data_IF_531110000947
#
_entry.id   IF_531110000947
#
_cell.length_a   1.000
_cell.length_b   1.000
_cell.length_c   1.000
_cell.angle_alpha   90.00
_cell.angle_beta   90.00
_cell.angle_gamma   90.00
#
_symmetry.space_group_name_H-M   'P 1'
#
loop_
_entity.id
_entity.type
_entity.pdbx_description
1 polymer ?
#
# COMPACT_ATOMS: atom_id res chain seq x y z
N UNK A 1 0.86 -13.62 6.52
CA UNK A 1 1.50 -13.88 5.35
C UNK A 1 2.23 -15.20 5.79
N UNK A 2 2.02 -16.31 5.92
CA UNK A 2 2.55 -17.41 6.13
C UNK A 2 2.99 -18.63 5.21
N UNK A 3 3.87 -19.15 5.24
CA UNK A 3 4.43 -20.10 4.36
C UNK A 3 3.01 -20.89 3.51
N UNK A 4 2.00 -21.44 4.01
CA UNK A 4 0.61 -21.69 3.09
C UNK A 4 0.09 -21.05 2.57
N UNK A 5 0.21 -19.28 2.47
CA UNK A 5 -0.57 -18.52 1.85
C UNK A 5 0.52 -17.50 1.06
N UNK A 6 1.46 -18.24 0.74
CA UNK A 6 2.47 -17.27 -0.32
C UNK A 6 2.32 -18.16 -1.95
N UNK A 7 1.99 -17.46 -2.67
CA UNK A 7 1.63 -18.16 -4.33
C UNK A 7 3.36 -17.74 -4.93
N UNK A 8 3.71 -19.17 -5.22
CA UNK A 8 5.14 -18.84 -6.19
C UNK A 8 5.01 -18.13 -7.66
N UNK A 9 3.33 -18.41 -8.21
CA UNK A 9 3.01 -17.94 -9.21
C UNK A 9 3.31 -16.17 -9.47
N UNK A 10 3.52 -15.61 -8.28
CA UNK A 10 3.61 -14.38 -8.04
C UNK A 10 2.05 -13.64 -8.86
N UNK A 11 1.22 -14.58 -8.28
CA UNK A 11 -0.39 -14.20 -8.77
C UNK A 11 -1.16 -13.75 -7.11
N UNK A 12 -1.95 -13.01 -6.95
CA UNK A 12 -2.99 -13.45 -5.93
C UNK A 12 -3.96 -14.48 -6.16
N UNK A 13 -4.32 -15.31 -5.44
CA UNK A 13 -5.02 -17.20 -6.04
C UNK A 13 -6.50 -16.16 -5.42
N UNK A 14 -6.67 -15.45 -4.58
CA UNK A 14 -8.19 -14.55 -3.66
C UNK A 14 -7.98 -13.53 -2.60
N UNK A 15 -8.92 -12.81 -2.55
CA UNK A 15 -8.53 -11.89 -1.44
C UNK A 15 -9.65 -12.03 -0.44
N UNK A 16 -10.39 -13.86 0.11
CA UNK A 16 -10.75 -13.77 1.06
C UNK A 16 -9.79 -13.38 2.50
N UNK A 17 -10.54 -13.86 3.84
CA UNK A 17 -10.78 -12.13 4.04
C UNK A 17 -9.58 -11.15 4.32
N UNK A 18 -9.51 -10.39 3.56
CA UNK A 18 -8.46 -9.43 4.04
C UNK A 18 -8.87 -8.20 4.86
N UNK A 19 -7.86 -7.39 5.35
CA UNK A 19 -7.93 -6.04 5.36
C UNK A 19 -7.33 -5.02 4.53
N UNK A 20 -7.70 -3.61 4.84
CA UNK A 20 -7.01 -2.46 3.74
C UNK A 20 -6.55 -1.70 5.16
N UNK A 21 -5.84 -0.60 4.82
CA UNK A 21 -4.98 0.07 5.90
C UNK A 21 -5.46 1.30 5.81
N UNK A 22 -5.96 2.16 6.13
CA UNK A 22 -6.78 3.50 6.36
C UNK A 22 -5.82 4.29 6.96
N UNK A 23 -5.85 4.25 8.12
CA UNK A 23 -4.65 5.54 8.86
C UNK A 23 -3.40 4.61 8.54
N UNK A 24 -2.02 5.83 7.84
CA UNK A 24 -0.93 4.77 7.82
C UNK A 24 0.03 4.85 9.04
N UNK A 25 0.12 3.78 9.39
CA UNK A 25 1.42 3.27 10.59
C UNK A 25 1.84 2.08 9.80
N UNK A 26 3.24 2.32 10.02
CA UNK A 26 4.48 0.58 9.90
C UNK A 26 3.96 -0.39 10.87
N UNK A 27 3.39 -0.73 11.91
CA UNK A 27 2.78 -1.34 12.46
C UNK A 27 1.57 -2.01 12.28
N UNK A 28 0.91 -1.20 11.33
CA UNK A 28 -0.83 -1.78 11.13
C UNK A 28 -0.89 -3.14 11.15
N UNK A 29 -1.63 -4.06 11.91
CA UNK A 29 -1.80 -5.32 11.70
C UNK A 29 -2.86 -5.48 10.85
N UNK A 30 -2.79 -6.40 9.92
CA UNK A 30 -4.67 -6.61 9.26
C UNK A 30 -4.70 -8.06 9.37
N UNK A 31 -5.21 -8.73 11.05
CA UNK A 31 -5.16 -9.99 11.26
C UNK A 31 -5.29 -9.71 12.61
N UNK A 32 -6.13 -9.61 13.55
CA UNK A 32 -6.02 -9.54 14.89
C UNK A 32 -6.04 -11.16 15.94
N UNK A 33 -5.51 -11.74 14.75
CA UNK A 33 -5.07 -13.54 15.15
C UNK A 33 -3.41 -13.00 15.46
N UNK A 34 -2.95 -12.29 14.66
CA UNK A 34 -1.75 -11.62 14.73
C UNK A 34 -1.30 -10.82 16.20
N UNK A 35 -1.09 -11.29 16.96
CA UNK A 35 -1.22 -10.35 18.18
C UNK A 35 0.39 -9.93 18.44
N UNK A 36 1.06 -10.63 17.79
CA UNK A 36 2.81 -10.43 17.94
C UNK A 36 3.34 -8.91 16.66
N UNK A 37 2.21 -8.68 15.87
CA UNK A 37 2.50 -7.86 14.44
C UNK A 37 3.49 -8.67 13.72
N UNK A 38 3.69 -10.15 13.77
CA UNK A 38 4.68 -10.62 12.85
C UNK A 38 4.45 -9.77 11.34
N UNK A 39 3.46 -10.00 10.96
CA UNK A 39 2.76 -9.49 9.17
C UNK A 39 2.23 -8.36 9.26
N UNK A 40 2.78 -7.74 10.54
CA UNK A 40 2.72 -5.94 10.19
C UNK A 40 3.16 -5.04 9.03
N UNK A 41 2.74 -4.19 8.30
CA UNK A 41 3.00 -3.46 7.24
C UNK A 41 4.34 -3.56 7.04
N UNK A 42 5.19 -2.66 7.82
CA UNK A 42 6.59 -2.94 8.03
C UNK A 42 7.37 -4.33 7.91
N UNK A 43 6.83 -5.22 8.37
CA UNK A 43 7.31 -6.57 8.97
C UNK A 43 7.34 -7.53 7.55
N UNK A 44 6.64 -6.88 6.44
CA UNK A 44 6.18 -7.97 5.40
C UNK A 44 7.37 -8.16 4.30
N UNK A 45 8.48 -7.60 3.98
CA UNK A 45 9.55 -7.43 3.57
C UNK A 45 10.24 -8.77 4.14
N UNK A 46 10.89 -8.32 5.68
CA UNK A 46 11.29 -9.82 6.12
C UNK A 46 10.69 -10.78 6.10
N UNK A 47 9.06 -10.99 6.58
CA UNK A 47 8.42 -12.40 6.42
C UNK A 47 8.15 -13.27 4.90
N UNK A 48 8.22 -11.73 3.79
CA UNK A 48 8.27 -12.51 2.57
C UNK A 48 9.89 -12.91 2.62
N UNK A 49 10.93 -12.74 2.52
CA UNK A 49 12.55 -13.05 2.91
C UNK A 49 12.75 -14.13 3.48
N UNK A 50 11.81 -14.85 5.16
CA UNK A 50 12.12 -15.34 5.88
C UNK A 50 11.10 -16.79 5.34
N UNK A 51 10.00 -16.64 4.65
CA UNK A 51 9.24 -17.84 3.60
C UNK A 51 9.87 -18.35 2.43
N UNK A 52 10.60 -17.25 1.53
CA UNK A 52 11.40 -17.79 0.37
C UNK A 52 12.47 -18.25 1.13
N UNK A 53 13.16 -18.20 2.50
CA UNK A 53 14.45 -18.84 3.00
C UNK A 53 13.90 -20.61 2.97
N UNK A 54 12.36 -20.74 3.42
CA UNK A 54 11.94 -21.65 4.08
C UNK A 54 11.62 -22.72 2.88
N UNK A 55 11.40 -22.15 1.60
CA UNK A 55 11.17 -22.47 0.05
C UNK A 55 12.38 -23.28 -0.64
N UNK A 56 13.76 -22.35 -0.41
CA UNK A 56 14.64 -22.56 -0.58
C UNK A 56 15.56 -24.07 0.10
N UNK A 57 14.93 -23.85 1.41
CA UNK A 57 15.77 -25.48 1.79
C UNK A 57 14.85 -26.30 1.33
N UNK A 58 13.72 -26.42 0.72
CA UNK A 58 13.07 -27.47 0.38
C UNK A 58 13.56 -27.84 -0.83
N UNK A 59 13.70 -26.61 -1.62
CA UNK A 59 14.34 -26.78 -3.41
C UNK A 59 16.28 -27.23 -3.23
N UNK A 60 17.05 -27.12 -2.05
CA UNK A 60 18.26 -28.22 -1.66
C UNK A 60 18.65 -29.26 -2.74
N UNK A 61 17.57 -29.94 -2.81
CA UNK A 61 18.09 -31.67 -3.64
C UNK A 61 18.10 -31.16 -5.10
N UNK A 62 16.88 -30.20 -5.34
CA UNK A 62 16.63 -29.98 -6.82
C UNK A 62 18.08 -29.09 -7.41
N UNK A 63 18.66 -28.43 -6.28
CA UNK A 63 19.71 -27.17 -7.09
C UNK A 63 20.79 -28.09 -7.64
N UNK A 64 21.58 -28.61 -6.73
CA UNK A 64 22.45 -29.16 -7.41
C UNK A 64 22.41 -30.71 -6.29
N UNK A 65 23.90 -31.83 -6.83
CA UNK A 65 23.89 -33.02 -6.20
C UNK A 65 25.07 -32.69 -5.09
N UNK A 66 25.43 -31.71 -5.16
CA UNK A 66 26.67 -31.32 -3.91
C UNK A 66 25.66 -30.54 -3.20
N UNK A 67 25.61 -31.03 -1.58
CA UNK A 67 25.07 -30.19 -0.67
C UNK A 67 25.56 -29.05 -0.44
N UNK A 68 26.96 -28.46 -0.29
CA UNK A 68 27.46 -27.14 -0.41
C UNK A 68 27.28 -26.72 -1.14
N UNK A 69 27.55 -26.78 -2.45
CA UNK A 69 27.24 -25.78 -3.80
C UNK A 69 25.60 -25.74 -3.30
N UNK A 70 24.40 -26.37 -3.22
CA UNK A 70 23.22 -26.05 -3.75
C UNK A 70 22.64 -25.45 -1.90
N UNK A 71 23.12 -25.02 -1.16
CA UNK A 71 23.21 -24.21 0.03
C UNK A 71 24.13 -22.80 -0.29
N UNK A 72 25.01 -22.71 -1.20
CA UNK A 72 25.50 -21.71 -2.03
C UNK A 72 24.60 -20.69 -3.03
N UNK A 73 23.82 -21.81 -3.86
CA UNK A 73 23.32 -21.10 -4.85
C UNK A 73 21.72 -20.39 -3.80
N UNK A 74 21.43 -21.41 -2.99
CA UNK A 74 20.33 -21.44 -2.83
C UNK A 74 20.37 -19.75 -1.76
N UNK A 75 21.64 -19.41 -0.76
CA UNK A 75 21.92 -18.29 0.05
C UNK A 75 22.12 -16.86 -1.13
N UNK A 76 22.38 -17.38 -1.70
CA UNK A 76 23.23 -16.13 -3.06
C UNK A 76 21.65 -15.61 -3.90
N UNK A 77 20.61 -16.39 -4.10
CA UNK A 77 19.38 -16.31 -4.18
C UNK A 77 18.12 -15.46 -3.34
N UNK A 78 18.73 -15.73 -2.32
CA UNK A 78 18.01 -15.18 -0.90
C UNK A 78 18.48 -13.83 -0.42
N UNK A 79 19.71 -14.37 -0.58
CA UNK A 79 20.46 -12.50 -0.73
C UNK A 79 20.03 -11.37 -1.64
N UNK A 80 19.86 -12.13 -3.07
CA UNK A 80 19.51 -10.84 -3.78
C UNK A 80 17.88 -10.50 -3.65
N UNK A 81 17.38 -11.39 -2.38
CA UNK A 81 15.77 -10.38 -2.46
C UNK A 81 15.86 -9.17 -1.83
N UNK A 82 16.48 -8.91 -1.00
CA UNK A 82 16.26 -8.02 -0.39
C UNK A 82 16.95 -6.74 -1.22
N UNK A 83 17.82 -6.58 -2.04
CA UNK A 83 18.47 -5.34 -3.10
C UNK A 83 17.04 -5.73 -4.15
N UNK A 84 16.48 -6.74 -4.63
CA UNK A 84 15.64 -6.54 -5.37
C UNK A 84 13.97 -5.62 -5.13
N UNK A 85 13.45 -5.75 -3.43
CA UNK A 85 12.81 -5.81 -2.83
C UNK A 85 12.95 -4.13 -2.66
N UNK A 86 14.01 -3.78 -2.13
CA UNK A 86 14.36 -2.37 -1.73
C UNK A 86 13.95 -1.41 -3.36
N UNK A 87 14.76 -2.07 -4.47
CA UNK A 87 14.68 -1.37 -5.79
C UNK A 87 13.15 -1.46 -5.87
N UNK A 88 12.48 -2.23 -6.25
CA UNK A 88 11.17 -2.27 -6.24
C UNK A 88 10.17 -1.56 -5.65
N UNK A 89 10.46 -1.18 -4.26
CA UNK A 89 10.12 -0.58 -3.48
C UNK A 89 10.15 1.40 -3.79
N UNK A 90 11.07 1.69 -3.51
CA UNK A 90 11.55 2.47 -4.22
C UNK A 90 11.27 2.93 -5.46
N UNK A 91 10.94 2.29 -6.58
CA UNK A 91 10.08 2.78 -7.42
C UNK A 91 8.94 3.07 -7.79
N UNK A 92 8.42 1.91 -6.65
CA UNK A 92 7.12 1.91 -6.39
C UNK A 92 6.24 3.49 -5.73
N UNK A 93 7.37 3.68 -4.60
CA UNK A 93 6.32 5.13 -4.19
C UNK A 93 7.62 6.25 -5.05
N UNK A 94 8.43 6.22 -5.32
CA UNK A 94 8.96 7.30 -7.19
C UNK A 94 7.55 7.15 -7.90
N UNK A 95 7.17 6.07 -8.21
CA UNK A 95 5.82 6.78 -9.25
C UNK A 95 4.41 7.31 -8.23
N UNK A 96 4.20 6.69 -7.04
CA UNK A 96 3.11 7.19 -6.03
C UNK A 96 3.47 8.66 -6.23
N UNK A 97 4.70 9.27 -6.01
CA UNK A 97 5.18 10.97 -5.98
C UNK A 97 5.05 11.62 -7.14
N UNK A 98 5.30 10.96 -8.46
CA UNK A 98 5.10 11.60 -9.50
C UNK A 98 6.86 11.91 -9.88
N UNK A 99 7.53 10.84 -9.46
CA UNK A 99 9.15 10.95 -9.78
C UNK A 99 9.13 9.67 -11.08
N UNK A 100 9.56 10.28 -12.01
CA UNK A 100 9.87 9.03 -12.86
C UNK A 100 11.54 8.99 -13.52
N UNK A 101 12.13 9.97 -13.25
CA UNK A 101 13.63 9.69 -12.79
C UNK A 101 14.30 9.39 -11.80
N UNK A 102 14.86 8.21 -11.14
CA UNK A 102 15.24 7.62 -10.10
C UNK A 102 16.53 8.59 -9.51
N UNK A 103 16.04 9.02 -8.33
CA UNK A 103 17.89 10.06 -7.78
C UNK A 103 17.78 8.92 -6.26
N UNK A 104 18.45 8.78 -5.65
CA UNK A 104 19.17 8.53 -4.30
C UNK A 104 18.64 8.66 -3.35
N UNK A 105 17.77 10.08 -3.17
CA UNK A 105 17.37 11.22 -2.27
C UNK A 105 15.94 10.84 -2.32
N UNK A 106 15.31 10.19 -3.29
CA UNK A 106 14.33 10.20 -3.49
C UNK A 106 13.06 8.91 -2.15
N UNK A 107 14.08 8.16 -2.30
CA UNK A 107 13.51 7.37 -1.35
C UNK A 107 13.31 7.85 0.16
N UNK A 108 14.34 8.53 0.50
CA UNK A 108 14.33 9.20 1.95
C UNK A 108 13.39 10.52 1.77
N UNK A 109 13.15 11.10 0.80
CA UNK A 109 11.94 11.97 0.53
C UNK A 109 10.61 11.42 0.91
N UNK A 110 10.40 10.41 0.57
CA UNK A 110 9.00 8.84 0.55
C UNK A 110 9.06 8.90 1.74
N UNK A 111 10.02 8.63 2.44
CA UNK A 111 9.41 7.91 3.57
C UNK A 111 9.66 9.21 5.21
N UNK A 112 9.94 10.16 4.96
CA UNK A 112 9.91 11.40 4.98
C UNK A 112 8.62 11.65 5.19
N UNK A 113 7.60 11.48 4.19
CA UNK A 113 6.28 11.78 3.98
C UNK A 113 5.56 10.37 4.85
N UNK A 114 5.64 9.25 4.42
CA UNK A 114 5.25 8.08 5.18
C UNK A 114 5.22 8.62 6.79
N UNK A 115 6.85 8.87 7.55
CA UNK A 115 6.54 9.26 8.90
C UNK A 115 5.50 10.35 9.48
N UNK A 116 5.45 11.19 8.58
CA UNK A 116 4.58 12.68 8.74
C UNK A 116 3.05 12.05 8.63
N UNK A 117 2.75 11.39 8.08
CA UNK A 117 1.69 10.63 7.88
C UNK A 117 1.00 9.96 9.05
N UNK A 118 2.35 8.88 9.38
CA UNK A 118 2.38 8.94 10.93
C UNK A 118 1.54 9.27 11.81
N UNK A 119 2.58 10.01 12.26
CA UNK A 119 2.33 10.55 13.22
C UNK A 119 1.47 11.90 13.33
N UNK A 120 0.52 11.82 12.16
CA UNK A 120 -0.27 13.03 11.77
C UNK A 120 -1.72 11.77 11.51
N UNK A 121 -1.90 10.73 12.24
CA UNK A 121 -3.14 9.65 11.92
C UNK A 121 -3.43 10.09 9.96
N UNK A 122 -2.56 10.19 9.50
CA UNK A 122 -3.29 10.71 8.06
C UNK A 122 -3.96 9.55 7.38
N UNK A 123 -4.36 9.51 6.49
CA UNK A 123 -5.04 8.09 5.53
C UNK A 123 -3.89 7.70 4.51
N UNK A 124 -3.96 6.57 4.18
CA UNK A 124 -2.31 6.15 3.38
C UNK A 124 -3.27 6.56 1.63
N UNK A 125 -4.30 5.96 1.28
CA UNK A 125 -4.63 5.78 0.19
C UNK A 125 -5.25 7.61 -0.02
N UNK A 126 -6.00 8.28 0.44
CA UNK A 126 -6.32 9.87 0.37
C UNK A 126 -5.03 10.71 0.37
N UNK A 127 -3.65 9.97 0.89
CA UNK A 127 -2.81 11.29 1.14
C UNK A 127 -2.13 11.11 -0.53
N UNK A 128 -1.92 10.22 -0.57
CA UNK A 128 -1.48 9.84 -2.26
C UNK A 128 -2.40 10.34 -3.40
N UNK A 129 -3.37 10.00 -3.61
CA UNK A 129 -4.57 10.44 -4.60
C UNK A 129 -4.37 11.78 -4.32
N UNK A 130 -4.27 12.46 -3.36
CA UNK A 130 -4.81 14.20 -3.41
C UNK A 130 -3.30 14.96 -3.92
N UNK A 131 -2.08 14.26 -3.35
CA UNK A 131 -1.06 14.84 -4.31
C UNK A 131 -1.00 14.67 -5.67
N UNK A 132 -1.92 13.73 -6.18
CA UNK A 132 -1.88 13.54 -7.69
C UNK A 132 -2.62 14.76 -8.23
N UNK A 133 -3.69 15.73 -7.28
CA UNK A 133 -3.75 17.02 -8.13
C UNK A 133 -3.12 17.74 -7.15
N UNK A 134 -2.34 18.17 -6.19
CA UNK A 134 -1.21 18.88 -5.90
C UNK A 134 -0.49 18.94 -6.07
N UNK A 135 0.32 17.64 -7.39
CA UNK A 135 1.68 17.96 -8.24
C UNK A 135 1.78 19.33 -8.94
N UNK A 136 0.35 19.70 -9.80
CA UNK A 136 0.42 20.84 -11.32
C UNK A 136 0.49 22.05 -9.88
N UNK A 137 0.15 22.09 -9.13
CA UNK A 137 0.10 23.52 -8.32
C UNK A 137 -0.06 23.27 -7.03
N UNK A 138 0.29 24.87 -6.27
CA UNK A 138 0.11 24.24 -5.06
C UNK A 138 -1.15 24.79 -4.40
N UNK A 139 -2.16 25.35 -5.46
CA UNK A 139 -3.60 25.33 -5.10
C UNK A 139 -3.62 23.98 -4.78
N UNK A 140 -3.71 22.98 -4.92
CA UNK A 140 -4.06 21.55 -4.48
C UNK A 140 -3.68 21.29 -3.70
N UNK A 141 -2.61 21.80 -3.07
CA UNK A 141 -1.80 21.82 -1.50
C UNK A 141 -3.08 21.25 -0.19
N UNK A 142 -4.40 22.54 -0.47
CA UNK A 142 -5.32 22.58 1.02
C UNK A 142 -5.86 21.29 1.26
N UNK A 143 -6.41 20.38 0.09
CA UNK A 143 -7.32 19.39 0.20
C UNK A 143 -5.70 18.53 0.69
N UNK A 144 -4.43 18.38 0.56
CA UNK A 144 -3.67 17.31 0.81
C UNK A 144 -3.39 17.42 2.81
N UNK A 145 -3.24 19.07 2.92
CA UNK A 145 -3.10 19.49 4.28
C UNK A 145 -4.55 19.19 5.02
N UNK A 146 -5.59 19.36 4.69
CA UNK A 146 -6.56 18.84 5.55
C UNK A 146 -6.90 17.61 6.22
N UNK A 147 -5.70 16.56 5.57
CA UNK A 147 -5.46 15.27 6.22
C UNK A 147 -4.24 15.27 7.06
N UNK A 148 -3.80 15.99 7.45
CA UNK A 148 -2.89 16.23 8.65
C UNK A 148 -3.51 16.85 9.58
N UNK A 149 -3.62 16.14 11.08
CA UNK A 149 -3.76 16.54 12.01
C UNK A 149 -2.73 18.03 12.45
N UNK A 150 -2.13 17.95 11.92
CA UNK A 150 -0.81 19.37 11.74
C UNK A 150 -0.48 19.55 10.84
N UNK A 151 -1.13 20.67 10.05
CA UNK A 151 -0.85 20.76 8.65
C UNK A 151 0.55 21.14 8.44
N UNK A 152 1.36 21.84 9.22
CA UNK A 152 2.97 22.27 8.75
C UNK A 152 4.01 21.69 8.66
N UNK A 153 3.45 20.27 8.94
CA UNK A 153 3.97 18.89 8.71
C UNK A 153 4.13 18.69 7.09
N UNK A 154 2.64 18.56 6.66
CA UNK A 154 2.76 18.54 5.01
C UNK A 154 3.56 20.23 4.46
N UNK A 155 3.44 21.05 5.06
CA UNK A 155 4.25 22.30 4.32
C UNK A 155 5.54 22.08 4.16
N UNK A 156 6.22 21.84 4.98
CA UNK A 156 7.87 21.63 4.97
C UNK A 156 8.28 20.76 4.27
N UNK A 157 7.30 19.10 3.99
CA UNK A 157 7.80 18.33 3.01
C UNK A 157 7.40 18.57 1.79
N UNK A 158 6.00 19.57 1.77
CA UNK A 158 5.44 19.88 -0.03
C UNK A 158 6.91 20.26 -0.69
N UNK A 159 7.59 21.27 0.40
CA UNK A 159 8.31 22.02 -0.18
C UNK A 159 9.47 21.58 -0.84
N UNK A 160 10.14 20.39 -0.24
CA UNK A 160 10.90 19.30 -0.67
C UNK A 160 10.52 19.16 -1.85
N UNK A 161 9.78 18.69 -1.83
CA UNK A 161 9.03 18.03 -2.95
C UNK A 161 8.65 18.57 -4.20
N UNK A 162 8.10 20.02 -3.82
CA UNK A 162 8.20 20.94 -5.32
C UNK A 162 9.02 21.04 -6.29
N UNK A 163 10.71 21.15 -5.30
CA UNK A 163 11.43 21.30 -5.66
C UNK A 163 12.32 20.19 -6.35
N UNK A 164 12.27 19.02 -6.03
CA UNK A 164 12.32 17.93 -6.87
C UNK A 164 11.57 17.62 -7.84
N UNK A 165 10.04 18.15 -7.79
CA UNK A 165 9.54 17.96 -9.01
C UNK A 165 9.80 19.02 -10.04
N UNK A 166 9.82 20.34 -9.66
CA UNK A 166 10.80 21.54 -10.44
C UNK A 166 12.13 20.86 -11.37
N UNK A 167 12.67 20.28 -10.04
CA UNK A 167 14.82 19.28 -11.11
C UNK A 167 13.90 18.54 -11.98
N UNK A 168 13.76 18.15 -11.84
CA UNK A 168 12.97 16.68 -12.69
C UNK A 168 12.13 17.40 -14.45
N UNK A 169 11.33 18.20 -13.89
CA UNK A 169 10.64 18.66 -15.28
C UNK A 169 9.39 17.87 -15.56
N UNK A 170 9.32 18.28 -17.18
CA UNK A 170 7.99 17.71 -17.56
C UNK A 170 6.79 18.13 -17.43
N UNK A 171 5.88 17.32 -18.59
CA UNK A 171 4.75 18.02 -19.02
C UNK A 171 3.85 17.42 -17.11
N UNK A 172 3.49 18.28 -16.92
CA UNK A 172 2.34 18.42 -15.85
C UNK A 172 1.15 17.56 -15.71
N UNK A 173 0.31 17.79 -16.88
CA UNK A 173 -0.64 16.87 -17.01
C UNK A 173 -0.29 15.62 -17.26
N UNK A 174 0.63 15.19 -18.03
CA UNK A 174 1.50 13.20 -18.15
C UNK A 174 1.47 13.10 -16.50
N UNK A 175 2.09 13.51 -15.60
CA UNK A 175 2.60 13.53 -14.73
C UNK A 175 1.60 13.11 -13.62
N UNK A 176 0.55 14.54 -13.75
CA UNK A 176 -0.76 13.89 -12.73
C UNK A 176 -1.24 12.86 -13.19
N UNK A 177 -1.90 12.50 -14.63
CA UNK A 177 -1.91 11.29 -15.34
C UNK A 177 -1.45 9.70 -14.76
N UNK A 178 0.12 10.04 -14.66
CA UNK A 178 1.18 8.90 -14.41
C UNK A 178 0.37 8.86 -12.58
N UNK A 179 0.78 9.48 -12.33
CA UNK A 179 0.71 9.38 -10.74
C UNK A 179 -0.74 8.96 -10.56
N UNK A 180 -2.30 9.51 -10.79
CA UNK A 180 -3.55 8.75 -10.97
C UNK A 180 -3.50 6.90 -11.06
N UNK A 181 -2.52 6.54 -11.88
CA UNK A 181 -2.50 5.22 -12.33
C UNK A 181 -1.74 4.53 -11.43
N UNK A 182 -0.72 5.22 -10.42
CA UNK A 182 -0.29 4.77 -9.53
C UNK A 182 -0.98 4.79 -7.77
N UNK A 183 -2.05 5.70 -7.87
CA UNK A 183 -2.81 6.11 -6.23
C UNK A 183 -4.39 5.87 -6.66
N UNK A 184 -4.77 4.49 -6.27
CA UNK A 184 -5.86 4.22 -6.68
C UNK A 184 -6.92 5.32 -5.73
N UNK A 185 -8.15 5.38 -6.47
CA UNK A 185 -9.37 6.52 -5.56
C UNK A 185 -9.92 5.84 -4.41
N UNK A 186 -10.01 4.51 -4.86
CA UNK A 186 -11.06 3.85 -4.26
C UNK A 186 -10.10 2.17 -3.46
N UNK A 187 -10.30 2.15 -2.59
CA UNK A 187 -10.03 0.63 -1.90
C UNK A 187 -11.25 0.14 -1.35
N UNK A 188 -11.12 -1.53 -1.06
CA UNK A 188 -11.90 -1.76 -0.34
C UNK A 188 -12.17 -1.63 1.07
N UNK A 189 -12.70 -0.39 1.30
CA UNK A 189 -12.34 0.00 3.17
C UNK A 189 -12.99 -0.88 4.09
N UNK A 190 -12.44 -1.08 5.20
CA UNK A 190 -13.11 -2.18 5.91
C UNK A 190 -14.41 -2.05 6.32
N UNK A 191 -14.73 -0.74 7.08
CA UNK A 191 -15.79 -0.49 7.23
C UNK A 191 -17.37 -1.00 6.20
N UNK A 192 -16.99 -0.49 4.93
CA UNK A 192 -17.92 -0.78 3.73
C UNK A 192 -18.01 -2.35 3.18
N UNK A 193 -16.90 -3.13 3.50
CA UNK A 193 -16.89 -4.55 3.42
C UNK A 193 -18.05 -5.08 5.07
N UNK A 194 -17.75 -4.75 6.07
CA UNK A 194 -18.49 -5.09 6.98
C UNK A 194 -19.86 -4.71 7.18
N UNK A 195 -20.09 -3.20 6.23
CA UNK A 195 -21.46 -3.28 6.02
C UNK A 195 -22.55 -4.04 4.91
N UNK A 196 -21.57 -4.51 3.70
CA UNK A 196 -21.74 -5.24 2.46
C UNK A 196 -21.82 -6.86 3.74
N UNK A 197 -21.23 -7.09 4.36
CA UNK A 197 -21.20 -8.18 4.75
C UNK A 197 -22.80 -8.47 6.03
N UNK A 198 -22.65 -7.45 6.58
CA UNK A 198 -23.86 -7.08 7.57
C UNK A 198 -25.15 -7.10 6.77
N UNK A 199 -25.09 -6.13 5.91
CA UNK A 199 -26.41 -6.44 5.26
C UNK A 199 -26.90 -7.78 4.28
N UNK A 200 -26.07 -8.42 3.63
CA UNK A 200 -26.26 -10.00 3.13
C UNK A 200 -26.42 -10.85 4.45
N UNK A 201 -25.69 -11.34 5.25
CA UNK A 201 -25.83 -12.08 6.46
C UNK A 201 -27.08 -11.67 6.83
N UNK A 202 -27.42 -10.54 7.57
CA UNK A 202 -28.57 -10.54 8.02
C UNK A 202 -29.87 -10.32 7.71
N UNK A 203 -30.14 -9.55 6.54
CA UNK A 203 -30.82 -8.88 5.40
C UNK A 203 -31.26 -9.72 3.86
N UNK A 204 -30.55 -10.51 3.71
CA UNK A 204 -29.97 -11.03 2.56
C UNK A 204 -30.04 -10.04 1.44
N UNK A 205 -29.67 -8.89 1.81
CA UNK A 205 -29.28 -7.94 1.18
C UNK A 205 -28.01 -7.27 0.33
N UNK A 206 -27.90 -7.59 -0.96
CA UNK A 206 -26.78 -8.28 -1.60
C UNK A 206 -26.27 -6.88 -2.48
N UNK A 207 -27.23 -5.68 -2.35
CA UNK A 207 -26.63 -4.00 -3.29
C UNK A 207 -25.77 -3.36 -2.71
N UNK A 208 -25.38 -3.71 -1.08
CA UNK A 208 -23.58 -2.98 -0.87
C UNK A 208 -22.92 -3.56 -1.56
N UNK A 209 -22.66 -5.04 -1.72
CA UNK A 209 -21.84 -5.66 -2.10
C UNK A 209 -21.60 -5.87 -3.38
N UNK A 210 -22.77 -5.22 -4.20
CA UNK A 210 -22.89 -5.11 -5.84
C UNK A 210 -22.10 -3.84 -6.43
N UNK A 211 -22.77 -2.77 -5.36
CA UNK A 211 -21.63 -1.28 -5.74
C UNK A 211 -20.77 -1.28 -5.35
N UNK A 212 -20.02 -2.00 -3.91
CA UNK A 212 -18.45 -1.91 -3.89
C UNK A 212 -17.71 -3.19 -4.95
N UNK A 213 -18.73 -3.50 -5.50
CA UNK A 213 -18.14 -4.39 -6.78
C UNK A 213 -17.76 -3.55 -7.63
N UNK A 214 -18.79 -2.54 -8.19
CA UNK A 214 -19.03 -1.85 -9.57
C UNK A 214 -17.90 -0.55 -9.22
N UNK A 215 -17.56 0.08 -8.07
CA UNK A 215 -16.66 0.66 -7.78
C UNK A 215 -15.59 0.39 -7.58
N UNK A 216 -15.05 -0.98 -7.77
CA UNK A 216 -13.63 -1.96 -6.99
C UNK A 216 -13.46 -1.79 -8.72
N UNK A 217 -14.13 -2.32 -9.83
CA UNK A 217 -13.99 -2.49 -11.37
C UNK A 217 -13.25 -1.62 -11.58
N UNK A 218 -12.87 -0.41 -10.94
CA UNK A 218 -11.75 0.49 -11.94
C UNK A 218 -12.05 1.70 -10.82
N UNK A 219 -11.13 0.65 -9.95
CA UNK A 219 -10.33 1.81 -8.48
C UNK A 219 -9.27 2.67 -8.96
N UNK A 220 -8.90 3.03 -9.86
CA UNK A 220 -8.24 4.36 -10.45
C UNK A 220 -9.16 5.16 -11.07
N UNK A 221 -10.17 4.97 -11.27
CA UNK A 221 -10.59 6.54 -12.03
C UNK A 221 -11.79 7.04 -11.03
N UNK A 222 -12.33 8.09 -11.30
CA UNK A 222 -12.29 9.18 -10.37
C UNK A 222 -14.45 9.19 -11.01
N UNK A 223 -14.39 8.35 -9.68
CA UNK A 223 -16.25 7.67 -9.95
C UNK A 223 -17.06 9.57 -8.79
N UNK A 224 -17.98 10.10 -9.18
CA UNK A 224 -18.15 11.41 -8.46
C UNK A 224 -19.73 10.48 -8.16
N UNK A 225 -20.17 9.72 -8.59
CA UNK A 225 -21.65 9.17 -8.13
C UNK A 225 -21.22 7.94 -7.24
N UNK A 226 -19.95 7.72 -6.56
CA UNK A 226 -19.63 6.73 -5.84
C UNK A 226 -18.41 7.36 -4.61
N UNK A 227 -18.72 9.38 -4.34
CA UNK A 227 -17.74 9.63 -3.00
C UNK A 227 -17.87 8.90 -2.02
N UNK A 228 -18.99 8.85 -1.47
CA UNK A 228 -19.21 7.58 0.07
C UNK A 228 -18.25 6.66 -0.22
N UNK A 229 -17.80 6.27 -1.21
CA UNK A 229 -16.57 4.69 -1.39
C UNK A 229 -15.18 5.42 -1.48
N UNK A 230 -15.02 6.79 -1.18
CA UNK A 230 -13.55 7.11 -0.96
C UNK A 230 -13.75 7.85 0.32
N UNK A 231 -14.55 7.92 1.67
CA UNK A 231 -14.43 8.89 2.61
C UNK A 231 -13.98 7.27 3.78
N UNK A 232 -12.81 7.88 4.43
CA UNK A 232 -12.40 7.30 5.44
C UNK A 232 -13.22 7.06 6.88
N UNK A 233 -13.69 5.83 7.71
CA UNK A 233 -14.30 5.56 8.37
C UNK A 233 -14.43 6.56 9.70
N UNK A 234 -16.05 6.95 9.56
CA UNK A 234 -15.92 7.90 11.12
C UNK A 234 -15.75 6.91 11.96
N UNK A 235 -15.67 7.67 13.28
CA UNK A 235 -14.71 6.65 14.55
C UNK A 235 -15.94 5.59 15.15
N UNK A 236 -17.23 5.96 14.57
CA UNK A 236 -18.56 4.68 15.34
C UNK A 236 -18.41 3.92 14.30
N UNK A 237 -17.50 3.53 13.24
CA UNK A 237 -17.24 2.73 11.98
C UNK A 237 -16.08 1.91 11.82
N UNK A 238 -15.24 2.74 12.68
CA UNK A 238 -13.91 1.88 12.73
C UNK A 238 -13.60 0.59 13.00
N UNK A 239 -13.52 -0.18 12.20
CA UNK A 239 -13.54 -1.14 12.17
C UNK A 239 -12.44 -2.40 12.99
N UNK A 240 -12.31 -2.66 14.48
CA UNK A 240 -11.19 -2.73 15.44
C UNK A 240 -10.62 -4.84 15.17
N UNK A 241 -11.70 -5.02 14.84
CA UNK A 241 -11.17 -6.53 14.79
C UNK A 241 -11.20 -7.46 13.28
N UNK A 242 -10.39 -7.44 12.50
CA UNK A 242 -10.12 -8.19 11.01
C UNK A 242 -9.69 -9.02 11.10
N UNK A 243 -10.51 -10.68 10.76
CA UNK A 243 -10.23 -11.55 10.98
C UNK A 243 -9.86 -12.48 9.15
N UNK A 244 -8.22 -12.77 9.21
CA UNK A 244 -7.35 -13.43 8.38
C UNK A 244 -7.67 -15.01 8.20
N UNK A 245 -8.38 -15.71 8.27
CA UNK A 245 -8.79 -17.04 8.51
C UNK A 245 -7.91 -18.24 8.46
N UNK A 246 -6.26 -17.51 8.47
CA UNK A 246 -5.56 -18.88 8.63
C UNK A 246 -4.22 -18.19 9.52
#
# INVERSE_FOLDING_TARGET
MNTDNMSIAGETIDYGPCAFMDVYHPETVYSSIDNMGRYAYGNQPRIAQWNLARLAETLLPLLAEDKDAAVKEAQEAIDAFATGFETAYAAGLSRKLGLFRPRPDDLSLAQDLLERMARNGADFTLIFRRLCDAAPSPDGDADVRSLFTDPSSFDDWAAKWRHRLAEEGGETNERRAAMRAANPAFIPRNHLVEEAISAAVNDGYFAPFESLLTVLSMPYEDQPAFGRYVDPPRPDQVVHQTFCGT
#
